data_IF_225196683122
#
_entry.id   IF_225196683122
#
_cell.length_a   1.000
_cell.length_b   1.000
_cell.length_c   1.000
_cell.angle_alpha   90.00
_cell.angle_beta   90.00
_cell.angle_gamma   90.00
#
_symmetry.space_group_name_H-M   'P 1'
#
loop_
_entity.id
_entity.type
_entity.pdbx_description
1 polymer ?
#
# COMPACT_ATOMS: atom_id res chain seq x y z
N UNK A 1 8.53 -7.61 25.40
CA UNK A 1 7.82 -8.97 24.49
C UNK A 1 6.50 -8.30 23.81
N UNK A 2 7.38 -8.53 22.40
CA UNK A 2 5.45 -8.10 21.80
C UNK A 2 4.44 -8.97 21.95
N UNK A 3 3.19 -8.79 22.09
CA UNK A 3 2.28 -9.64 22.33
C UNK A 3 1.84 -10.54 21.20
N UNK A 4 1.61 -11.40 21.53
CA UNK A 4 1.05 -12.70 20.34
C UNK A 4 -0.15 -12.13 19.40
N UNK A 5 -1.18 -11.32 19.64
CA UNK A 5 -1.76 -10.94 19.18
C UNK A 5 -1.33 -9.47 18.09
N UNK A 6 -0.73 -9.14 18.86
CA UNK A 6 0.68 -7.78 17.66
C UNK A 6 1.19 -8.35 16.70
N UNK A 7 1.92 -9.36 17.38
CA UNK A 7 3.11 -9.96 16.56
C UNK A 7 2.18 -10.29 15.13
N UNK A 8 0.65 -11.12 15.46
CA UNK A 8 0.24 -11.77 14.28
C UNK A 8 -0.36 -10.63 13.28
N UNK A 9 -0.93 -9.87 13.88
CA UNK A 9 -1.20 -8.71 12.89
C UNK A 9 -0.10 -7.46 12.38
N UNK A 10 1.13 -7.76 12.57
CA UNK A 10 2.53 -6.95 12.22
C UNK A 10 2.80 -8.21 11.49
N UNK A 11 2.80 -9.51 11.53
CA UNK A 11 3.23 -10.42 10.43
C UNK A 11 2.01 -10.45 8.92
N UNK A 12 0.93 -10.49 9.26
CA UNK A 12 -0.39 -9.89 8.06
C UNK A 12 0.01 -9.19 7.69
N UNK A 13 0.31 -8.08 8.03
CA UNK A 13 0.91 -6.64 7.41
C UNK A 13 1.98 -6.95 6.20
N UNK A 14 3.49 -7.52 6.96
CA UNK A 14 4.40 -7.54 6.14
C UNK A 14 4.21 -8.85 4.89
N UNK A 15 3.15 -9.81 5.46
CA UNK A 15 2.68 -10.44 4.18
C UNK A 15 2.42 -9.91 3.07
N UNK A 16 1.06 -8.91 3.05
CA UNK A 16 0.55 -8.22 2.44
C UNK A 16 1.57 -7.24 1.63
N UNK A 17 2.37 -7.34 2.56
CA UNK A 17 3.54 -5.95 1.54
C UNK A 17 4.22 -7.44 0.09
N UNK A 18 5.18 -8.01 1.06
CA UNK A 18 5.59 -9.06 0.61
C UNK A 18 5.60 -9.59 -0.59
N UNK A 19 5.49 -8.60 -1.89
CA UNK A 19 5.30 -8.89 -3.80
C UNK A 19 5.86 -7.65 -4.25
N UNK A 20 6.93 -8.13 -4.99
CA UNK A 20 6.98 -6.46 -5.95
C UNK A 20 6.55 -5.48 -6.27
N UNK A 21 5.40 -6.23 -6.88
CA UNK A 21 4.46 -5.40 -7.68
C UNK A 21 3.41 -4.63 -6.70
N UNK A 22 3.37 -5.10 -5.39
CA UNK A 22 2.46 -4.45 -3.91
C UNK A 22 3.50 -3.11 -3.51
N UNK A 23 4.79 -3.76 -3.77
CA UNK A 23 5.69 -2.05 -3.01
C UNK A 23 5.60 -1.50 -4.08
N UNK A 24 5.76 -1.68 -5.17
CA UNK A 24 5.66 -0.90 -6.34
C UNK A 24 4.17 0.43 -6.34
N UNK A 25 3.11 -0.63 -6.20
CA UNK A 25 1.96 -0.08 -5.92
C UNK A 25 1.88 1.52 -4.86
N UNK A 26 2.15 0.52 -3.63
CA UNK A 26 2.69 1.53 -2.26
C UNK A 26 3.39 3.22 -3.22
N UNK A 27 4.59 2.78 -3.50
CA UNK A 27 5.30 3.47 -4.16
C UNK A 27 4.84 4.99 -4.84
N UNK A 28 3.94 4.49 -6.17
CA UNK A 28 2.95 5.12 -6.88
C UNK A 28 1.67 5.91 -6.07
N UNK A 29 1.38 5.59 -5.16
CA UNK A 29 0.24 6.12 -4.29
C UNK A 29 0.52 7.21 -3.51
N UNK A 30 1.96 7.03 -3.22
CA UNK A 30 2.84 8.22 -2.30
C UNK A 30 2.54 9.65 -2.87
N UNK A 31 2.25 9.19 -4.14
CA UNK A 31 2.05 11.01 -5.10
C UNK A 31 0.60 11.52 -5.39
N UNK A 32 -0.46 10.62 -4.55
CA UNK A 32 -1.91 10.76 -4.29
C UNK A 32 -2.46 9.64 -5.27
N UNK A 33 -3.96 9.95 -4.88
CA UNK A 33 -4.88 8.52 -5.47
C UNK A 33 -4.62 8.41 -6.86
N UNK A 34 -4.98 6.93 -7.45
CA UNK A 34 -5.09 6.47 -8.37
C UNK A 34 -6.27 5.36 -8.62
N UNK A 35 -6.53 5.08 -9.95
CA UNK A 35 -7.53 4.15 -10.31
C UNK A 35 -6.81 3.31 -10.95
N UNK A 36 -7.56 2.00 -11.17
CA UNK A 36 -6.21 0.92 -11.71
C UNK A 36 -5.87 0.83 -12.89
N UNK A 37 -6.41 1.35 -13.96
CA UNK A 37 -6.07 1.74 -15.27
C UNK A 37 -4.81 2.89 -15.23
N UNK A 38 -4.85 3.42 -14.61
CA UNK A 38 -3.31 4.58 -14.32
C UNK A 38 -1.99 3.61 -13.43
N UNK A 39 -2.31 3.03 -12.43
CA UNK A 39 -1.47 1.92 -11.88
C UNK A 39 -1.31 1.18 -12.97
N UNK A 40 -2.09 0.42 -13.55
CA UNK A 40 -1.70 -0.79 -14.43
C UNK A 40 -0.58 -0.20 -15.74
N UNK A 41 -0.63 1.22 -16.24
CA UNK A 41 0.09 2.04 -17.02
C UNK A 41 1.36 2.10 -16.87
N UNK A 42 1.38 2.52 -14.92
CA UNK A 42 2.63 2.94 -14.66
C UNK A 42 3.58 1.92 -14.22
N UNK A 43 2.62 0.42 -13.93
CA UNK A 43 3.47 -0.58 -13.47
C UNK A 43 4.12 -1.45 -14.65
N UNK A 44 3.04 -1.11 -15.97
CA UNK A 44 3.05 -1.87 -16.77
C UNK A 44 2.92 -3.67 -16.80
N UNK A 45 1.72 -3.68 -16.07
CA UNK A 45 1.11 -4.86 -15.75
C UNK A 45 -0.46 -5.07 -15.69
N UNK A 46 -0.52 -6.14 -16.25
CA UNK A 46 -2.32 -6.66 -16.65
C UNK A 46 -2.79 -5.85 -15.40
N UNK A 47 -4.36 -5.31 -15.90
CA UNK A 47 -5.48 -4.68 -14.67
C UNK A 47 -5.95 -5.78 -13.80
N UNK A 48 -5.76 -6.78 -14.33
CA UNK A 48 -6.34 -7.83 -13.34
C UNK A 48 -5.31 -8.25 -12.76
N UNK A 49 -3.71 -7.97 -12.65
CA UNK A 49 -3.40 -8.06 -11.64
C UNK A 49 -3.07 -6.83 -10.72
N UNK A 50 -3.04 -6.02 -11.05
CA UNK A 50 -3.31 -4.88 -10.47
C UNK A 50 -4.44 -4.97 -9.73
N UNK A 51 -5.27 -4.98 -10.00
CA UNK A 51 -6.64 -5.45 -9.03
C UNK A 51 -6.58 -6.11 -7.93
N UNK A 52 -5.76 -7.70 -8.56
CA UNK A 52 -5.95 -9.08 -7.33
C UNK A 52 -5.04 -8.35 -6.00
N UNK A 53 -3.69 -7.23 -6.85
CA UNK A 53 -2.77 -6.82 -5.83
C UNK A 53 -3.31 -5.74 -4.73
N UNK A 54 -4.04 -4.91 -5.54
CA UNK A 54 -4.97 -3.76 -4.47
C UNK A 54 -6.07 -4.26 -3.75
N UNK A 55 -6.49 -5.69 -3.89
CA UNK A 55 -7.48 -5.83 -3.22
C UNK A 55 -6.57 -6.89 -1.81
N UNK A 56 -5.61 -7.50 -2.19
CA UNK A 56 -4.97 -7.66 -1.08
C UNK A 56 -4.47 -6.69 -0.14
N UNK A 57 -3.77 -5.71 -0.75
CA UNK A 57 -3.38 -3.87 0.16
C UNK A 57 -4.76 -3.86 1.08
N UNK A 58 -5.86 -3.62 0.41
CA UNK A 58 -7.23 -3.15 0.94
C UNK A 58 -7.64 -3.80 1.94
N UNK A 59 -7.36 -5.42 1.83
CA UNK A 59 -8.16 -6.00 2.30
C UNK A 59 -7.20 -6.52 3.74
N UNK A 60 -5.74 -6.10 4.00
CA UNK A 60 -4.75 -5.58 4.92
C UNK A 60 -5.13 -4.03 5.57
N UNK A 61 -5.72 -3.57 4.78
CA UNK A 61 -6.05 -1.98 5.38
C UNK A 61 -4.57 -1.04 5.24
N UNK A 62 -4.43 -1.57 3.87
CA UNK A 62 -2.93 -0.69 3.30
C UNK A 62 -2.94 0.16 2.39
N UNK A 63 -4.13 0.06 1.74
CA UNK A 63 -4.69 0.71 0.88
C UNK A 63 -6.41 1.14 1.46
N UNK A 64 -6.65 2.34 0.45
CA UNK A 64 -8.07 2.05 0.92
C UNK A 64 -8.71 2.82 -0.10
N UNK A 65 -9.99 2.54 -0.78
CA UNK A 65 -10.59 3.22 -1.84
C UNK A 65 -11.83 4.24 -2.22
N UNK A 66 -11.89 4.64 -2.78
CA UNK A 66 -13.21 5.51 -2.72
C UNK A 66 -13.75 5.88 -4.20
N UNK A 67 -15.20 6.07 -4.18
CA UNK A 67 -15.64 5.79 -5.56
C UNK A 67 -15.97 7.31 -5.67
N UNK A 68 -15.36 7.66 -7.10
CA UNK A 68 -15.26 8.67 -7.86
C UNK A 68 -16.01 9.00 -9.29
N UNK A 69 -16.97 8.93 -9.11
CA UNK A 69 -17.74 9.06 -10.42
C UNK A 69 -17.98 7.59 -10.99
N UNK A 70 -17.21 7.51 -12.22
CA UNK A 70 -17.25 6.17 -12.62
C UNK A 70 -16.41 5.08 -12.19
N UNK A 71 -15.22 5.98 -11.37
CA UNK A 71 -13.84 5.47 -11.41
C UNK A 71 -13.56 5.51 -9.91
N UNK A 72 -13.11 3.98 -9.88
CA UNK A 72 -12.72 3.93 -8.04
C UNK A 72 -11.15 4.08 -7.44
N UNK A 73 -10.62 4.99 -6.93
CA UNK A 73 -9.55 5.38 -6.72
C UNK A 73 -8.99 5.01 -5.57
N UNK A 74 -7.64 4.90 -5.63
CA UNK A 74 -7.05 3.98 -4.17
C UNK A 74 -6.06 4.87 -3.73
N UNK A 75 -6.09 5.08 -2.37
CA UNK A 75 -4.80 6.38 -1.96
C UNK A 75 -4.22 5.09 -0.77
N UNK A 76 -3.07 5.38 0.00
CA UNK A 76 -2.40 4.96 1.03
C UNK A 76 -3.05 5.05 2.50
N UNK A 77 -3.23 4.04 3.32
CA UNK A 77 -4.00 4.63 4.60
C UNK A 77 -2.94 5.01 5.62
N UNK A 78 -3.53 6.43 5.34
CA UNK A 78 -2.89 7.32 6.47
C UNK A 78 -2.50 7.03 7.85
N UNK A 79 -3.65 5.80 8.58
CA UNK A 79 -3.24 5.05 9.44
C UNK A 79 -1.56 3.99 9.65
N UNK A 80 -1.50 3.47 8.75
CA UNK A 80 0.34 2.96 8.62
C UNK A 80 1.29 4.05 7.48
N UNK A 81 1.02 4.77 7.33
CA UNK A 81 2.02 5.11 6.62
C UNK A 81 2.10 6.81 6.73
N UNK A 82 3.24 7.40 6.66
CA UNK A 82 3.73 8.49 7.10
C UNK A 82 4.70 9.08 6.19
N UNK A 83 4.54 10.36 5.56
CA UNK A 83 4.83 11.19 4.52
C UNK A 83 6.03 12.07 5.39
N UNK A 84 6.94 11.87 6.86
CA UNK A 84 7.19 12.86 7.10
C UNK A 84 8.51 13.24 6.67
N UNK A 85 8.87 12.41 5.59
CA UNK A 85 10.06 13.00 4.67
C UNK A 85 9.50 12.85 3.25
N UNK A 86 10.74 14.03 2.20
CA UNK A 86 10.07 13.58 0.84
C UNK A 86 11.06 12.95 0.50
N UNK A 87 12.44 12.20 0.60
CA UNK A 87 12.86 11.20 0.29
C UNK A 87 12.42 9.65 0.64
N UNK A 88 11.50 9.47 1.81
CA UNK A 88 10.67 8.00 1.73
C UNK A 88 9.89 7.99 2.65
N UNK A 89 8.50 7.08 2.28
CA UNK A 89 7.53 6.66 3.03
C UNK A 89 7.38 5.87 4.45
N UNK A 90 7.06 6.16 5.46
CA UNK A 90 7.28 4.92 6.51
C UNK A 90 5.88 4.50 6.45
N UNK A 91 6.57 2.67 6.56
CA UNK A 91 4.93 2.21 6.76
C UNK A 91 4.92 1.83 8.46
N UNK A 92 4.02 2.20 9.12
CA UNK A 92 4.14 2.14 10.70
C UNK A 92 3.66 0.86 10.85
N UNK A 93 4.18 -0.42 11.68
CA UNK A 93 3.50 -1.61 11.84
C UNK A 93 3.19 -1.79 13.28
N UNK A 94 3.14 -0.51 14.13
CA UNK A 94 3.40 -0.57 15.51
C UNK A 94 4.17 -0.68 15.96
N UNK A 95 5.12 -1.55 15.91
CA UNK A 95 6.49 -1.81 17.18
C UNK A 95 7.71 -1.97 16.25
N UNK A 96 7.44 -1.87 14.94
CA UNK A 96 8.34 -1.53 13.92
C UNK A 96 8.23 -0.59 12.91
N UNK A 97 9.04 -0.02 12.11
CA UNK A 97 8.54 0.55 11.40
C UNK A 97 9.39 0.50 9.66
N UNK A 98 9.28 0.61 8.71
CA UNK A 98 9.54 0.33 7.41
C UNK A 98 9.85 1.68 6.21
N UNK A 99 11.38 1.31 6.19
CA UNK A 99 11.32 2.94 5.30
C UNK A 99 10.84 2.57 3.66
N UNK A 100 10.18 3.00 2.72
CA UNK A 100 10.47 2.82 1.63
C UNK A 100 10.77 4.22 0.77
N UNK A 101 11.89 4.31 0.43
CA UNK A 101 12.66 5.20 0.17
C UNK A 101 11.87 5.51 -1.34
N UNK A 102 12.26 6.90 -1.64
CA UNK A 102 11.55 7.43 -3.32
C UNK A 102 12.52 7.51 -4.31
N UNK A 103 12.58 6.92 -4.78
CA UNK A 103 13.54 6.77 -6.14
C UNK A 103 13.03 7.81 -7.20
#
# INVERSE_FOLDING_TARGET
MTDPKQAKECAELLQAIAEPNRIRIIECLRTGSKNVTELAKLLNVEIVNVSHHLGVLRQAQLVQDEKQGRFVVYSLNPKHFNNESTKATFLDLGWCRIEIPHN
#
